data_IF_466862243286
#
_entry.id   IF_466862243286
#
_cell.length_a   1.000
_cell.length_b   1.000
_cell.length_c   1.000
_cell.angle_alpha   90.00
_cell.angle_beta   90.00
_cell.angle_gamma   90.00
#
_symmetry.space_group_name_H-M   'P 1'
#
loop_
_entity.id
_entity.type
_entity.pdbx_description
1 polymer ?
#
# COMPACT_ATOMS: atom_id res chain seq x y z
N UNK A 1 4.07 12.12 -0.94
CA UNK A 1 4.65 11.39 -0.87
C UNK A 1 6.12 11.32 0.07
N UNK A 2 6.14 9.77 0.69
CA UNK A 2 7.71 9.76 1.38
C UNK A 2 7.95 8.47 0.64
N UNK A 3 9.61 8.18 1.00
CA UNK A 3 10.40 7.17 0.39
C UNK A 3 9.79 6.07 0.99
N UNK A 4 9.10 5.91 2.00
CA UNK A 4 8.87 5.00 2.73
C UNK A 4 7.46 4.40 2.42
N UNK A 5 6.21 5.34 1.83
CA UNK A 5 5.44 4.95 1.32
C UNK A 5 5.37 4.46 -0.30
N UNK A 6 6.66 5.32 -0.76
CA UNK A 6 6.92 4.33 -1.78
C UNK A 6 7.28 3.06 -1.92
N UNK A 7 7.65 2.57 -0.89
CA UNK A 7 8.62 1.54 -0.44
C UNK A 7 7.64 0.71 -0.16
N UNK A 8 6.06 0.93 0.28
CA UNK A 8 4.84 0.11 0.91
C UNK A 8 4.14 -0.33 -0.26
N UNK A 9 4.10 0.81 -1.80
CA UNK A 9 3.43 0.90 -2.72
C UNK A 9 4.24 -0.60 -3.51
N UNK A 10 5.67 -0.52 -3.54
CA UNK A 10 6.44 -1.19 -3.94
C UNK A 10 6.42 -2.80 -3.91
N UNK A 11 6.01 -3.06 -2.59
CA UNK A 11 6.07 -4.05 -2.21
C UNK A 11 4.55 -4.68 -2.31
N UNK A 12 3.34 -3.66 -2.39
CA UNK A 12 2.29 -4.53 -2.58
C UNK A 12 2.31 -4.85 -3.72
N UNK A 13 2.64 -4.13 -4.56
CA UNK A 13 2.00 -4.45 -6.27
C UNK A 13 3.66 -5.59 -6.56
N UNK A 14 4.78 -5.81 -6.01
CA UNK A 14 5.55 -6.97 -6.03
C UNK A 14 4.69 -8.40 -5.42
N UNK A 15 3.85 -7.90 -4.53
CA UNK A 15 3.48 -9.10 -3.77
C UNK A 15 1.77 -9.74 -4.26
N UNK A 16 1.06 -8.39 -4.93
CA UNK A 16 0.02 -8.83 -5.52
C UNK A 16 -0.80 -8.95 -4.14
N UNK A 17 -0.52 -8.42 -3.10
CA UNK A 17 -1.39 -8.69 -1.64
C UNK A 17 -0.92 -7.62 -0.98
N UNK A 18 -1.98 -7.18 -0.19
CA UNK A 18 -1.52 -6.40 0.96
C UNK A 18 -1.03 -6.88 2.25
N UNK A 19 -1.63 -8.10 2.44
CA UNK A 19 -1.12 -9.24 3.83
C UNK A 19 0.14 -10.14 3.23
N UNK A 20 0.57 -10.01 2.03
CA UNK A 20 1.82 -10.88 2.09
C UNK A 20 3.00 -9.15 2.34
N UNK A 21 2.17 -7.97 1.71
CA UNK A 21 3.60 -6.66 1.79
C UNK A 21 3.32 -6.39 3.13
N UNK A 22 2.34 -6.36 3.87
CA UNK A 22 2.67 -6.01 5.16
C UNK A 22 3.62 -7.04 6.22
N UNK A 23 3.31 -8.51 5.68
CA UNK A 23 4.47 -9.38 6.59
C UNK A 23 5.99 -9.10 5.87
N UNK A 24 6.11 -8.59 4.55
CA UNK A 24 6.95 -8.36 3.94
C UNK A 24 7.72 -7.00 4.74
N UNK A 25 7.04 -6.31 5.05
CA UNK A 25 7.64 -5.05 5.75
C UNK A 25 7.51 -5.03 7.01
N UNK A 26 7.40 -6.12 7.66
CA UNK A 26 6.84 -6.09 9.34
C UNK A 26 6.33 -5.09 9.42
N UNK A 27 5.34 -4.53 8.78
CA UNK A 27 4.36 -3.63 9.92
C UNK A 27 2.75 -4.42 9.32
N UNK A 28 1.97 -3.67 10.90
CA UNK A 28 0.73 -4.15 10.51
C UNK A 28 -0.30 -3.91 9.24
N UNK A 29 -0.83 -4.84 8.93
CA UNK A 29 -1.73 -4.54 7.68
C UNK A 29 -2.46 -3.29 8.04
N UNK A 30 -3.07 -2.66 8.77
CA UNK A 30 -3.72 -1.73 9.66
C UNK A 30 -3.19 -0.84 8.79
N UNK A 31 -1.62 -0.74 9.40
CA UNK A 31 -1.34 0.54 9.42
C UNK A 31 -0.56 0.96 7.59
N UNK A 32 -0.39 -0.27 6.96
CA UNK A 32 -0.16 -0.09 5.50
C UNK A 32 -1.51 0.38 5.02
N UNK A 33 -2.52 -0.01 5.34
CA UNK A 33 -3.79 0.07 4.60
C UNK A 33 -3.85 2.20 4.48
N UNK A 34 -3.03 2.31 5.99
CA UNK A 34 -3.58 3.12 6.20
C UNK A 34 -2.79 4.27 5.54
N UNK A 35 -1.04 3.94 5.61
CA UNK A 35 0.11 4.70 4.69
C UNK A 35 -0.78 4.77 2.98
N UNK A 36 -1.19 3.80 2.55
CA UNK A 36 -1.50 3.90 1.45
C UNK A 36 -2.73 4.84 0.59
N UNK A 37 -4.02 4.52 1.84
CA UNK A 37 -4.64 5.45 1.62
C UNK A 37 -4.52 6.92 1.75
N UNK A 38 -3.49 7.33 2.59
CA UNK A 38 -2.97 8.72 3.02
C UNK A 38 -2.31 9.00 1.66
N UNK A 39 -1.93 8.27 0.96
CA UNK A 39 -1.25 8.52 -0.21
C UNK A 39 -2.20 8.55 -1.70
N UNK A 40 -3.24 7.82 -1.54
CA UNK A 40 -3.75 8.28 -2.67
C UNK A 40 -4.96 9.69 -2.24
N UNK A 41 -4.74 10.25 -1.00
CA UNK A 41 -5.57 10.95 -0.95
C UNK A 41 -4.28 12.00 -1.68
N UNK A 42 -3.61 11.94 -1.14
CA UNK A 42 -2.15 13.19 -1.46
C UNK A 42 -2.70 13.55 -2.76
N UNK A 43 -2.41 12.75 -3.64
CA UNK A 43 -2.32 12.52 -5.23
C UNK A 43 -3.90 12.54 -5.94
N UNK A 44 -4.50 11.91 -5.08
CA UNK A 44 -6.11 12.36 -5.77
C UNK A 44 -6.12 11.34 -6.68
N UNK A 45 -5.46 9.93 -6.53
CA UNK A 45 -6.01 8.93 -7.55
C UNK A 45 -6.08 7.84 -6.38
N UNK A 46 -6.67 6.62 -6.66
CA UNK A 46 -6.81 5.27 -6.44
C UNK A 46 -5.84 4.59 -6.71
N UNK A 47 -4.61 4.02 -6.28
CA UNK A 47 -3.76 3.33 -6.68
C UNK A 47 -3.90 1.92 -6.72
N UNK A 48 -4.39 1.17 -5.70
CA UNK A 48 -4.96 0.30 -5.83
C UNK A 48 -6.70 0.18 -5.78
N UNK A 49 -7.01 -1.09 -6.55
CA UNK A 49 -8.37 -1.18 -6.07
C UNK A 49 -8.93 -2.47 -5.08
N UNK A 50 -9.80 -0.95 -4.55
CA UNK A 50 -10.27 -2.27 -3.40
C UNK A 50 -10.83 -3.19 -3.23
N UNK A 51 -11.62 -4.01 -4.35
CA UNK A 51 -12.55 -4.75 -5.06
C UNK A 51 -11.64 -6.01 -4.94
N UNK A 52 -10.14 -5.81 -4.87
CA UNK A 52 -9.68 -6.72 -5.27
C UNK A 52 -8.99 -7.38 -6.60
N UNK A 53 -8.93 -6.21 -7.40
CA UNK A 53 -8.75 -6.31 -8.69
C UNK A 53 -7.95 -5.07 -9.11
N UNK A 54 -7.09 -5.14 -9.89
CA UNK A 54 -6.18 -3.79 -10.10
C UNK A 54 -5.35 -4.12 -11.51
#
# INVERSE_FOLDING_TARGET
>A
MTLQQLKYILAISGTGSMNKAAEQLYVSQPSLTSSVQELEKEIGIKIFNRSGRE
#
